data_IF_819129435359
#
_entry.id   IF_819129435359
#
_cell.length_a   1.000
_cell.length_b   1.000
_cell.length_c   1.000
_cell.angle_alpha   90.00
_cell.angle_beta   90.00
_cell.angle_gamma   90.00
#
_symmetry.space_group_name_H-M   'P 1'
#
loop_
_entity.id
_entity.type
_entity.pdbx_description
1 polymer ?
#
# COMPACT_ATOMS: atom_id res chain seq x y z
N UNK A 1 7.28 21.23 -6.55
CA UNK A 1 6.45 20.18 -7.40
C UNK A 1 5.86 19.23 -6.27
N UNK A 2 4.50 19.07 -5.64
CA UNK A 2 4.44 18.07 -5.15
C UNK A 2 4.22 16.51 -5.90
N UNK A 3 5.30 15.56 -6.07
CA UNK A 3 4.84 14.32 -6.74
C UNK A 3 2.81 13.70 -6.27
N UNK A 4 2.21 13.20 -7.30
CA UNK A 4 1.10 13.06 -7.14
C UNK A 4 1.67 11.08 -6.52
N UNK A 5 0.70 11.04 -5.10
CA UNK A 5 0.90 9.56 -5.09
C UNK A 5 0.21 8.27 -5.86
N UNK A 6 0.87 7.27 -5.68
CA UNK A 6 0.28 6.27 -6.57
C UNK A 6 -0.99 6.10 -6.53
N UNK A 7 -1.87 6.28 -5.06
CA UNK A 7 -2.95 6.64 -4.98
C UNK A 7 -3.73 6.93 -5.95
N UNK A 8 -3.62 8.25 -5.98
CA UNK A 8 -4.03 9.60 -6.76
C UNK A 8 -4.79 9.33 -8.13
N UNK A 9 -3.47 8.34 -8.89
CA UNK A 9 -4.05 7.49 -10.31
C UNK A 9 -4.83 6.85 -10.46
N UNK A 10 -5.27 6.23 -9.25
CA UNK A 10 -6.45 4.78 -9.28
C UNK A 10 -8.01 5.34 -9.63
N UNK A 11 -8.58 4.67 -10.38
CA UNK A 11 -9.66 4.66 -11.13
C UNK A 11 -10.53 4.86 -10.07
N UNK A 12 -11.83 5.40 -9.96
CA UNK A 12 -12.45 6.12 -9.58
C UNK A 12 -12.61 4.44 -8.58
N UNK A 13 -13.32 3.79 -9.15
CA UNK A 13 -13.91 2.21 -8.76
C UNK A 13 -13.24 1.61 -7.63
N UNK A 14 -11.86 2.15 -7.80
CA UNK A 14 -10.72 1.19 -6.64
C UNK A 14 -10.84 2.89 -5.61
N UNK A 15 -10.96 3.76 -5.83
CA UNK A 15 -10.59 4.78 -4.46
C UNK A 15 -11.51 4.87 -3.62
N UNK A 16 -12.73 4.01 -3.32
CA UNK A 16 -13.33 4.20 -2.25
C UNK A 16 -12.53 3.17 -1.25
N UNK A 17 -11.39 2.45 -1.49
CA UNK A 17 -10.76 1.55 -0.29
C UNK A 17 -10.26 2.28 1.35
N UNK A 18 -11.04 1.92 2.53
CA UNK A 18 -10.85 2.15 3.58
C UNK A 18 -9.46 2.53 3.59
N UNK A 19 -8.40 2.01 3.73
CA UNK A 19 -6.86 2.23 3.60
C UNK A 19 -6.14 3.20 2.94
N UNK A 20 -6.63 3.20 1.42
CA UNK A 20 -6.35 3.91 0.59
C UNK A 20 -6.38 4.68 -0.41
N UNK A 21 -8.27 4.65 -0.53
CA UNK A 21 -9.09 5.22 -1.41
C UNK A 21 -9.24 7.25 -0.79
N UNK A 22 -8.47 7.69 -1.67
CA UNK A 22 -8.99 9.27 -2.25
C UNK A 22 -10.36 9.54 -1.96
N UNK A 23 -11.19 9.23 -2.34
CA UNK A 23 -12.64 9.25 -2.57
C UNK A 23 -13.70 8.97 -1.16
N UNK A 24 -13.01 8.06 -0.27
CA UNK A 24 -13.24 7.54 1.05
C UNK A 24 -12.94 8.59 2.22
N UNK A 25 -13.50 9.67 2.47
CA UNK A 25 -13.40 10.59 3.38
C UNK A 25 -13.05 9.86 5.26
N UNK A 26 -13.76 8.98 5.24
CA UNK A 26 -13.62 7.91 6.46
C UNK A 26 -12.53 7.36 6.46
N UNK A 27 -11.66 6.98 5.21
CA UNK A 27 -10.69 5.99 5.60
C UNK A 27 -9.07 7.05 5.57
N UNK A 28 -7.89 5.62 6.00
CA UNK A 28 -6.55 6.52 5.76
C UNK A 28 -6.26 7.25 5.13
N UNK A 29 -6.66 7.04 4.34
CA UNK A 29 -6.20 7.57 2.53
C UNK A 29 -4.36 7.95 2.16
N UNK A 30 -3.56 6.48 2.59
CA UNK A 30 -2.18 6.35 2.76
C UNK A 30 -1.88 7.00 1.28
N UNK A 31 -0.86 7.48 1.22
CA UNK A 31 -0.02 7.97 0.19
C UNK A 31 1.01 7.48 0.11
N UNK A 32 1.55 6.72 -1.20
CA UNK A 32 3.00 6.20 -1.53
C UNK A 32 3.38 6.75 -2.73
N UNK A 33 4.75 6.75 -2.82
CA UNK A 33 5.51 7.15 -3.58
C UNK A 33 6.74 6.59 -3.87
N UNK A 34 7.55 6.87 -4.91
CA UNK A 34 8.72 6.16 -5.35
C UNK A 34 9.64 6.94 -4.45
N UNK A 35 10.92 6.32 -4.19
CA UNK A 35 12.29 7.16 -3.14
C UNK A 35 13.04 6.47 -3.95
N UNK A 36 14.19 6.38 -5.53
CA UNK A 36 14.86 5.35 -5.77
C UNK A 36 14.08 4.24 -6.42
N UNK A 37 14.58 3.07 -6.19
CA UNK A 37 14.23 1.65 -6.22
C UNK A 37 12.95 0.94 -5.45
N UNK A 38 12.93 2.23 -4.16
CA UNK A 38 11.84 1.53 -3.07
C UNK A 38 10.55 2.45 -3.38
N UNK A 39 9.44 2.16 -2.39
CA UNK A 39 8.27 2.83 -2.20
C UNK A 39 8.63 3.48 -0.63
N UNK A 40 7.55 4.41 -0.62
CA UNK A 40 8.02 5.18 0.84
C UNK A 40 6.22 5.92 1.29
N UNK A 41 5.60 5.06 1.96
CA UNK A 41 5.17 6.03 2.97
C UNK A 41 4.60 6.15 4.19
N UNK A 42 4.26 7.32 4.40
CA UNK A 42 4.57 7.70 5.65
C UNK A 42 3.03 7.90 6.58
N UNK A 43 2.77 7.32 7.90
CA UNK A 43 1.34 7.82 8.18
C UNK A 43 1.46 8.07 9.72
N UNK A 44 0.68 8.98 10.12
CA UNK A 44 0.72 9.21 11.85
C UNK A 44 -0.82 8.88 12.14
N UNK A 45 -0.59 7.58 12.92
CA UNK A 45 -1.42 7.37 13.71
C UNK A 45 -2.27 8.18 14.36
N UNK A 46 -3.40 8.25 14.72
CA UNK A 46 -4.16 9.17 15.64
C UNK A 46 -4.80 8.04 17.16
N UNK A 47 -5.02 8.78 17.73
CA UNK A 47 -5.37 8.29 19.69
C UNK A 47 -6.25 7.07 19.09
N UNK A 48 -7.14 6.77 18.38
CA UNK A 48 -7.87 5.64 18.34
C UNK A 48 -7.04 4.61 17.71
N UNK A 49 -6.08 4.69 17.06
CA UNK A 49 -4.96 3.53 16.66
C UNK A 49 -4.40 3.09 17.46
N UNK A 50 -4.68 2.85 18.99
CA UNK A 50 -3.70 2.09 19.66
C UNK A 50 -4.26 0.73 20.16
N UNK A 51 -3.42 -0.17 20.51
CA UNK A 51 -3.64 -1.68 21.26
C UNK A 51 -3.36 -1.18 22.74
N UNK A 52 -2.48 -0.62 23.39
CA UNK A 52 -1.76 -0.22 24.46
C UNK A 52 -1.74 0.96 24.58
N UNK A 53 -1.38 1.92 25.22
CA UNK A 53 -1.51 3.41 25.66
C UNK A 53 0.03 3.51 25.05
N UNK A 54 0.53 4.05 24.48
CA UNK A 54 1.47 4.56 23.81
C UNK A 54 2.21 3.58 22.48
N UNK A 55 1.30 2.62 22.30
CA UNK A 55 1.65 1.42 21.28
C UNK A 55 0.31 1.68 19.88
N UNK A 56 0.95 1.53 18.65
CA UNK A 56 -0.30 1.27 17.60
C UNK A 56 -0.68 -0.19 17.78
N UNK A 57 -2.12 -0.19 17.34
CA UNK A 57 -2.82 -1.60 16.84
C UNK A 57 -2.06 -2.09 16.25
N UNK A 58 -2.02 -3.51 15.74
CA UNK A 58 -1.29 -4.08 14.82
C UNK A 58 -2.45 -4.35 13.72
N UNK A 59 -3.54 -4.50 13.72
CA UNK A 59 -4.36 -4.61 12.78
C UNK A 59 -4.61 -3.11 11.27
N UNK A 60 -4.16 -2.11 12.00
CA UNK A 60 -3.52 -1.02 11.23
C UNK A 60 -2.21 -1.34 11.04
N UNK A 61 -1.36 -1.56 10.95
CA UNK A 61 0.06 -1.40 10.69
C UNK A 61 -0.06 -2.84 9.86
N UNK A 62 -1.07 -3.77 9.67
CA UNK A 62 -1.25 -4.78 8.22
C UNK A 62 -1.90 -3.82 7.17
N UNK A 63 -3.17 -2.79 7.92
CA UNK A 63 -3.35 -2.32 6.91
C UNK A 63 -2.88 -1.25 5.77
N UNK A 64 -1.56 -0.90 6.83
CA UNK A 64 -0.80 0.14 5.75
C UNK A 64 0.08 -0.42 5.09
N UNK A 65 0.73 -2.10 5.46
CA UNK A 65 1.32 -2.74 4.61
C UNK A 65 0.67 -3.18 3.43
N UNK A 66 -0.68 -3.80 3.46
CA UNK A 66 -1.66 -4.56 2.41
C UNK A 66 -1.91 -3.15 1.44
N UNK A 67 -2.17 -1.85 1.32
CA UNK A 67 -2.60 -0.78 0.76
C UNK A 67 -0.92 -0.17 0.30
N UNK A 68 -0.29 -0.40 1.07
CA UNK A 68 0.90 0.45 0.58
C UNK A 68 2.08 -0.89 -0.52
N UNK A 69 1.98 -2.07 -0.04
CA UNK A 69 2.90 -3.34 -1.15
C UNK A 69 1.67 -3.65 -2.27
N UNK A 70 0.37 -3.50 -2.48
CA UNK A 70 -0.26 -3.45 -3.30
C UNK A 70 -0.43 -2.30 -4.62
N UNK A 71 -0.43 -1.08 -3.67
CA UNK A 71 0.12 0.03 -4.31
C UNK A 71 1.98 0.11 -4.84
N UNK A 72 2.20 -0.31 -4.61
CA UNK A 72 3.67 -0.49 -5.13
C UNK A 72 3.89 -1.54 -6.12
N UNK A 73 3.15 -2.82 -5.73
CA UNK A 73 3.13 -3.80 -7.25
C UNK A 73 2.50 -3.16 -8.35
N UNK A 74 1.27 -2.42 -8.68
CA UNK A 74 0.83 -1.37 -9.41
C UNK A 74 1.57 -0.53 -10.04
N UNK A 75 2.34 0.23 -9.29
CA UNK A 75 3.78 1.40 -10.01
C UNK A 75 4.53 0.47 -10.44
N UNK A 76 4.38 -0.34 -9.69
CA UNK A 76 6.09 -1.58 -10.23
C UNK A 76 5.62 -1.60 -11.70
N UNK A 77 4.50 -2.45 -12.04
CA UNK A 77 4.04 -2.96 -13.11
C UNK A 77 3.54 -1.77 -14.20
N UNK A 78 3.34 -0.10 -13.94
CA UNK A 78 3.72 0.70 -14.96
C UNK A 78 4.87 0.96 -15.11
N UNK A 79 5.93 0.80 -14.09
CA UNK A 79 7.25 1.39 -14.45
C UNK A 79 7.98 0.10 -15.37
N UNK A 80 7.48 -0.70 -15.36
CA UNK A 80 8.14 -2.36 -15.90
C UNK A 80 7.27 -2.75 -17.71
N UNK A 81 6.34 -1.88 -17.89
CA UNK A 81 5.67 -1.37 -19.33
C UNK A 81 6.44 0.18 -19.53
N UNK A 82 7.13 0.67 -19.03
CA UNK A 82 7.30 2.30 -18.99
C UNK A 82 6.22 3.19 -19.53
N UNK A 83 5.12 2.94 -19.01
CA UNK A 83 3.95 3.74 -18.55
C UNK A 83 3.41 4.47 -17.81
N UNK A 84 3.77 5.62 -17.90
CA UNK A 84 2.90 6.77 -16.96
C UNK A 84 1.56 6.24 -16.05
N UNK A 85 1.51 6.38 -14.94
CA UNK A 85 0.21 5.99 -13.92
C UNK A 85 -1.01 6.56 -14.78
N UNK A 86 -0.89 7.61 -14.99
CA UNK A 86 -2.50 8.40 -15.48
C UNK A 86 -2.53 7.81 -17.09
N UNK A 87 -2.03 6.54 -17.10
CA UNK A 87 -2.05 5.87 -19.08
C UNK A 87 -3.38 4.91 -18.98
N UNK A 88 -3.71 4.94 -20.06
CA UNK A 88 -4.85 3.89 -19.94
C UNK A 88 -4.64 2.65 -21.29
N UNK A 89 -4.61 1.43 -20.56
CA UNK A 89 -6.19 0.73 -19.48
C UNK A 89 -5.04 1.27 -18.32
N UNK A 90 -5.81 1.36 -17.09
CA UNK A 90 -5.47 1.32 -15.79
C UNK A 90 -5.08 0.22 -15.58
N UNK A 91 -3.64 0.40 -15.00
CA UNK A 91 -3.54 -1.47 -14.04
C UNK A 91 -4.17 -1.69 -12.59
N UNK A 92 -4.31 -2.37 -12.25
CA UNK A 92 -5.59 -2.42 -11.44
C UNK A 92 -5.02 -4.15 -10.40
N UNK A 93 -4.39 -3.54 -9.80
CA UNK A 93 -4.20 -4.74 -8.86
C UNK A 93 -4.85 -5.16 -7.18
N UNK A 94 -5.19 -6.06 -6.95
CA UNK A 94 -5.77 -6.55 -5.65
C UNK A 94 -4.92 -7.24 -4.92
N UNK A 95 -4.89 -7.15 -3.80
CA UNK A 95 -3.90 -8.02 -2.58
C UNK A 95 -4.54 -9.77 -2.87
N UNK A 96 -3.77 -10.58 -3.12
CA UNK A 96 -3.85 -11.95 -3.05
C UNK A 96 -3.63 -12.54 -1.76
N UNK A 97 -2.44 -12.07 -1.11
CA UNK A 97 -1.97 -12.73 0.45
C UNK A 97 -1.47 -11.65 1.08
N UNK A 98 -1.40 -11.58 2.59
CA UNK A 98 -0.82 -10.83 3.36
C UNK A 98 -0.12 -11.32 4.08
N UNK A 99 0.91 -11.29 4.48
CA UNK A 99 1.91 -11.74 5.92
C UNK A 99 2.79 -10.97 6.45
N UNK A 100 2.57 -10.77 8.05
CA UNK A 100 2.69 -10.03 8.59
C UNK A 100 3.73 -10.29 9.90
N UNK A 101 4.46 -9.68 10.20
CA UNK A 101 5.62 -10.37 11.24
C UNK A 101 5.36 -9.30 11.98
N UNK A 102 5.04 -9.37 13.35
CA UNK A 102 5.22 -8.43 14.22
C UNK A 102 6.81 -8.69 15.15
N UNK A 103 7.60 -7.88 15.01
CA UNK A 103 8.91 -8.10 15.74
C UNK A 103 9.02 -7.26 16.69
N UNK A 104 8.64 -6.37 16.91
CA UNK A 104 8.42 -5.87 18.56
C UNK A 104 7.24 -4.80 18.58
N UNK A 105 6.85 -4.56 20.12
CA UNK A 105 5.66 -3.54 19.91
C UNK A 105 6.03 -2.14 18.85
N UNK A 106 4.78 -1.31 18.69
CA UNK A 106 5.21 -0.44 17.33
C UNK A 106 5.42 0.97 18.51
N UNK A 107 5.74 1.75 18.60
CA UNK A 107 5.70 2.63 19.32
C UNK A 107 4.63 3.74 18.66
N UNK A 108 3.63 4.59 19.43
CA UNK A 108 2.98 5.75 18.80
C UNK A 108 3.57 6.53 17.98
N UNK A 109 3.45 7.56 17.01
CA UNK A 109 4.41 8.06 16.86
C UNK A 109 4.28 7.86 14.78
N UNK A 110 4.69 8.98 14.13
CA UNK A 110 4.43 8.74 12.61
C UNK A 110 5.51 7.46 12.07
N UNK A 111 4.88 6.34 11.25
CA UNK A 111 5.29 5.02 11.04
C UNK A 111 6.06 5.21 9.43
N UNK A 112 6.82 5.25 9.23
CA UNK A 112 7.48 4.99 7.72
C UNK A 112 7.29 3.30 7.56
N UNK A 113 7.11 3.34 5.99
CA UNK A 113 6.78 2.03 5.25
C UNK A 113 7.85 2.33 3.98
N UNK A 114 8.65 1.27 4.06
CA UNK A 114 8.89 0.83 2.79
C UNK A 114 9.14 -0.49 1.92
N UNK A 115 8.84 -0.32 0.74
CA UNK A 115 8.87 -1.23 -0.12
C UNK A 115 9.10 -1.41 -1.48
N UNK A 116 9.65 -2.85 -1.32
CA UNK A 116 10.54 -2.98 -2.01
C UNK A 116 10.34 -4.40 -2.78
N UNK A 117 10.37 -4.41 -4.23
CA UNK A 117 9.81 -5.23 -5.31
C UNK A 117 10.55 -6.65 -5.39
N UNK A 118 10.36 -7.15 -4.51
CA UNK A 118 11.34 -9.15 -4.79
C UNK A 118 10.75 -10.09 -5.87
N UNK A 119 9.83 -9.91 -6.15
CA UNK A 119 9.32 -10.58 -7.92
C UNK A 119 8.27 -9.91 -8.69
N UNK A 120 8.70 -9.87 -10.07
CA UNK A 120 8.00 -8.88 -10.73
C UNK A 120 7.55 -10.03 -12.09
N UNK A 121 6.54 -9.69 -12.41
CA UNK A 121 5.68 -10.32 -13.67
C UNK A 121 5.03 -9.84 -13.79
N UNK A 122 4.03 -9.73 -15.44
CA UNK A 122 3.00 -9.05 -16.04
C UNK A 122 1.56 -9.10 -15.18
N UNK A 123 1.32 -9.85 -14.11
CA UNK A 123 0.82 -10.88 -14.27
C UNK A 123 0.68 -10.20 -11.94
N UNK A 124 1.82 -10.79 -11.54
CA UNK A 124 1.71 -10.45 -10.35
C UNK A 124 3.46 -9.54 -9.76
N UNK A 125 3.05 -9.39 -8.81
CA UNK A 125 4.27 -8.69 -7.97
C UNK A 125 3.99 -9.04 -6.44
N UNK A 126 5.34 -9.25 -5.99
CA UNK A 126 5.81 -9.52 -4.60
C UNK A 126 6.46 -8.76 -4.08
N UNK A 127 5.78 -7.57 -2.70
CA UNK A 127 5.87 -6.56 -2.18
C UNK A 127 6.92 -6.88 -1.06
N UNK A 128 8.08 -6.82 -0.26
CA UNK A 128 8.39 -6.85 0.95
C UNK A 128 8.20 -5.50 1.58
N UNK A 129 7.76 -5.30 2.47
CA UNK A 129 7.81 -3.92 3.14
C UNK A 129 8.14 -3.91 4.89
N UNK A 130 9.28 -3.05 4.81
CA UNK A 130 9.23 -2.90 6.53
C UNK A 130 8.53 -1.65 7.11
N UNK A 131 8.03 -1.65 8.16
CA UNK A 131 7.72 -0.27 8.87
C UNK A 131 8.67 -0.01 10.21
N UNK A 132 8.73 1.27 10.03
CA UNK A 132 9.64 1.76 10.89
C UNK A 132 8.63 2.60 11.66
N UNK A 133 9.07 2.80 13.02
CA UNK A 133 8.58 3.76 14.34
C UNK A 133 9.79 4.05 14.84
N UNK A 134 10.21 5.28 14.49
CA UNK A 134 11.27 6.27 15.33
C UNK A 134 12.64 5.43 15.33
N UNK A 135 12.88 5.22 13.37
CA UNK A 135 13.93 4.54 12.47
C UNK A 135 14.42 3.18 13.32
N UNK A 136 13.16 2.69 14.15
CA UNK A 136 13.29 0.92 14.08
C UNK A 136 12.50 0.38 13.42
N UNK A 137 13.16 -0.92 12.82
CA UNK A 137 11.87 -1.78 12.18
C UNK A 137 11.12 -2.48 13.17
N UNK A 138 9.92 -2.11 13.28
CA UNK A 138 9.11 -2.78 13.86
C UNK A 138 7.97 -4.13 13.57
N UNK A 139 8.08 -3.69 12.30
CA UNK A 139 7.05 -4.82 11.81
C UNK A 139 7.89 -5.20 10.15
N UNK A 140 7.56 -6.30 9.77
CA UNK A 140 7.76 -6.45 8.46
C UNK A 140 6.57 -7.23 8.00
N UNK A 141 6.36 -6.98 6.37
CA UNK A 141 5.26 -7.80 5.76
C UNK A 141 6.00 -8.27 4.65
N UNK A 142 4.92 -9.59 3.93
CA UNK A 142 4.77 -9.42 2.53
C UNK A 142 3.90 -9.48 2.05
N UNK A 143 3.45 -8.62 0.39
CA UNK A 143 2.13 -8.57 0.15
C UNK A 143 2.11 -9.17 -1.35
N UNK A 144 1.48 -9.59 -1.58
CA UNK A 144 1.30 -10.86 -3.01
C UNK A 144 0.53 -9.63 -3.99
N UNK A 145 0.44 -8.91 -4.53
CA UNK A 145 -0.42 -7.89 -5.48
C UNK A 145 -0.51 -8.36 -6.89
N UNK A 146 -1.91 -9.15 -7.21
CA UNK A 146 -2.69 -9.30 -8.68
C UNK A 146 -2.76 -8.73 -9.58
N UNK A 147 -2.54 -8.59 -10.60
CA UNK A 147 -3.20 -7.65 -11.40
C UNK A 147 -4.20 -8.28 -11.69
N UNK A 148 -5.82 -7.60 -11.86
CA UNK A 148 -7.17 -7.80 -12.33
C UNK A 148 -7.31 -6.98 -13.84
N UNK A 149 -8.19 -7.68 -14.49
CA UNK A 149 -8.66 -7.57 -15.43
C UNK A 149 -10.58 -6.83 -15.81
N UNK A 150 -10.91 -6.59 -16.64
CA UNK A 150 -12.17 -6.05 -16.84
C UNK A 150 -13.47 -7.54 -16.48
N UNK A 151 -12.74 -8.75 -17.34
CA UNK A 151 -13.49 -9.90 -17.14
C UNK A 151 -13.42 -10.11 -15.45
N UNK A 152 -12.49 -9.99 -14.77
CA UNK A 152 -12.20 -10.51 -13.33
C UNK A 152 -13.64 -9.31 -12.50
N UNK A 153 -13.61 -7.79 -12.80
CA UNK A 153 -14.08 -6.90 -12.05
C UNK A 153 -15.62 -7.15 -12.77
N UNK A 154 -16.20 -7.30 -13.93
CA UNK A 154 -17.52 -8.12 -14.02
C UNK A 154 -18.32 -8.71 -12.94
N UNK A 155 -17.71 -9.93 -12.76
CA UNK A 155 -17.97 -10.63 -11.59
C UNK A 155 -18.14 -10.45 -10.24
N UNK A 156 -17.67 -9.50 -9.90
CA UNK A 156 -17.66 -8.66 -8.76
C UNK A 156 -18.29 -7.29 -8.65
N UNK A 157 -18.86 -6.82 -9.68
CA UNK A 157 -19.39 -5.50 -9.50
C UNK A 157 -21.30 -5.72 -9.66
N UNK A 158 -21.44 -5.05 -8.38
CA UNK A 158 -23.17 -5.05 -8.27
C UNK A 158 -23.57 -4.08 -9.00
#
# INVERSE_FOLDING_TARGET
MEMNAFQDYYPDELSLCYGCGRLNPDGMQIKSHWDGEESVCRFQPGPAHTVLKGYVYGGLIASLIDCHGTGTGAAAMYRAENRPMDSQPPIRCVTAKLEVEYLEPTPMGELELRGRVTELSPRKAIIAVDVYSGGTVCTRGEVIAVRINDAWLAKYRK
#
